data_IF_130502344423
#
_entry.id   IF_130502344423
#
_cell.length_a   1.000
_cell.length_b   1.000
_cell.length_c   1.000
_cell.angle_alpha   90.00
_cell.angle_beta   90.00
_cell.angle_gamma   90.00
#
_symmetry.space_group_name_H-M   'P 1'
#
loop_
_entity.id
_entity.type
_entity.pdbx_description
1 polymer ?
#
# COMPACT_ATOMS: atom_id res chain seq x y z
N UNK A 1 -16.46 -29.48 -18.61
CA UNK A 1 -16.31 -28.59 -18.31
C UNK A 1 -15.62 -27.30 -18.49
N UNK A 2 -15.10 -26.78 -18.99
CA UNK A 2 -13.75 -25.77 -19.09
C UNK A 2 -14.19 -24.90 -17.58
N UNK A 3 -13.19 -24.99 -17.07
CA UNK A 3 -12.74 -24.49 -15.38
C UNK A 3 -12.79 -22.76 -15.93
N UNK A 4 -13.53 -21.68 -15.19
CA UNK A 4 -13.15 -20.18 -15.60
C UNK A 4 -11.74 -21.07 -15.06
N UNK A 5 -10.41 -20.72 -15.92
CA UNK A 5 -9.39 -20.71 -14.99
C UNK A 5 -9.37 -18.90 -14.41
N UNK A 6 -8.89 -19.12 -13.33
CA UNK A 6 -9.38 -17.89 -12.39
C UNK A 6 -8.26 -16.80 -12.80
N UNK A 7 -8.67 -15.97 -13.65
CA UNK A 7 -7.63 -15.25 -14.65
C UNK A 7 -7.65 -13.62 -13.42
N UNK A 8 -6.50 -13.60 -12.91
CA UNK A 8 -5.75 -12.51 -12.67
C UNK A 8 -6.92 -11.18 -12.46
N UNK A 9 -7.20 -11.17 -11.02
CA UNK A 9 -7.62 -9.37 -10.63
C UNK A 9 -6.60 -9.34 -10.10
N UNK A 10 -5.86 -8.08 -10.60
CA UNK A 10 -4.66 -7.26 -10.46
C UNK A 10 -4.60 -6.44 -9.34
N UNK A 11 -5.44 -6.42 -8.99
CA UNK A 11 -6.13 -5.84 -7.42
C UNK A 11 -6.60 -6.40 -6.73
N UNK A 12 -6.96 -7.89 -6.74
CA UNK A 12 -7.10 -8.49 -4.98
C UNK A 12 -6.00 -8.97 -4.18
N UNK A 13 -5.04 -8.17 -3.41
CA UNK A 13 -4.23 -8.34 -2.56
C UNK A 13 -5.38 -8.04 -1.32
N UNK A 14 -5.58 -9.03 -1.50
CA UNK A 14 -6.43 -9.87 0.27
C UNK A 14 -5.47 -10.39 0.81
N UNK A 15 -5.01 -10.22 2.01
CA UNK A 15 -4.46 -10.37 2.83
C UNK A 15 -4.41 -11.94 2.71
N UNK A 16 -3.45 -12.95 2.85
CA UNK A 16 -4.26 -14.26 3.21
C UNK A 16 -5.01 -15.12 2.64
N UNK A 17 -5.18 -14.75 1.58
CA UNK A 17 -5.86 -15.76 0.29
C UNK A 17 -5.25 -17.48 0.41
N UNK A 18 -4.12 -17.37 0.74
CA UNK A 18 -3.79 -18.95 1.01
C UNK A 18 -3.93 -19.33 2.28
N UNK A 19 -4.78 -18.55 3.45
CA UNK A 19 -5.13 -19.50 4.82
C UNK A 19 -6.62 -19.24 4.76
N UNK A 20 -7.39 -18.40 3.88
CA UNK A 20 -8.73 -18.36 3.63
C UNK A 20 -9.31 -19.30 3.69
N UNK A 21 -10.54 -19.14 5.25
CA UNK A 21 -11.60 -19.88 4.90
C UNK A 21 -12.66 -20.19 3.81
N UNK A 22 -13.16 -20.79 3.61
CA UNK A 22 -14.11 -21.41 2.72
C UNK A 22 -15.24 -21.40 3.88
N UNK A 23 -15.92 -20.35 3.77
CA UNK A 23 -17.31 -20.74 4.73
C UNK A 23 -18.45 -20.98 3.24
N UNK A 24 -18.29 -20.78 2.32
CA UNK A 24 -19.29 -21.00 1.06
C UNK A 24 -19.02 -21.54 -0.17
N UNK A 25 -19.23 -22.60 -0.58
CA UNK A 25 -19.01 -23.05 -2.14
C UNK A 25 -20.24 -23.93 -2.37
N UNK A 26 -21.06 -23.29 -3.23
CA UNK A 26 -22.24 -23.85 -3.89
C UNK A 26 -22.79 -22.61 -5.33
N UNK A 27 -23.29 -23.89 -5.85
CA UNK A 27 -24.04 -23.19 -7.51
C UNK A 27 -23.27 -21.96 -7.82
N UNK A 28 -22.01 -22.06 -8.19
CA UNK A 28 -20.98 -20.83 -8.71
C UNK A 28 -20.74 -19.86 -8.03
N UNK A 29 -21.33 -19.79 -6.62
CA UNK A 29 -20.95 -18.88 -5.54
C UNK A 29 -19.89 -19.21 -4.09
N UNK A 30 -19.19 -18.38 -4.34
CA UNK A 30 -18.06 -18.80 -3.04
C UNK A 30 -17.53 -17.58 -2.29
N UNK A 31 -17.22 -17.42 -1.10
CA UNK A 31 -17.04 -16.84 -0.23
C UNK A 31 -16.14 -17.49 0.99
N UNK A 32 -14.83 -16.48 0.59
CA UNK A 32 -13.42 -16.80 1.67
C UNK A 32 -14.01 -15.70 2.72
N UNK A 33 -13.57 -16.20 3.66
CA UNK A 33 -13.75 -15.31 5.20
C UNK A 33 -11.80 -16.00 5.70
N UNK A 34 -11.32 -14.29 5.61
CA UNK A 34 -10.19 -14.70 6.04
C UNK A 34 -9.77 -12.88 7.77
N UNK A 35 -8.86 -13.64 7.74
CA UNK A 35 -8.49 -12.72 9.36
C UNK A 35 -7.47 -12.75 9.69
N UNK A 36 -6.77 -11.96 10.79
CA UNK A 36 -5.59 -12.15 11.36
C UNK A 36 -5.85 -11.47 12.97
N UNK A 37 -5.19 -12.06 14.20
CA UNK A 37 -4.28 -11.14 14.72
C UNK A 37 -3.29 -11.18 15.31
N UNK A 38 -2.79 -10.03 14.95
CA UNK A 38 -1.45 -9.58 15.61
C UNK A 38 -0.87 -8.76 16.13
N UNK A 39 -0.50 -9.56 17.29
CA UNK A 39 0.20 -8.93 18.86
C UNK A 39 1.78 -8.51 18.84
N UNK A 40 1.82 -7.62 18.57
CA UNK A 40 3.08 -6.65 18.39
C UNK A 40 3.57 -5.64 19.75
N UNK A 41 4.20 -5.64 19.26
CA UNK A 41 5.05 -4.33 20.18
C UNK A 41 6.26 -3.32 19.41
N UNK A 42 6.77 -1.97 19.40
CA UNK A 42 7.71 -1.13 19.15
C UNK A 42 8.27 -0.44 20.17
N UNK A 43 9.50 -0.90 20.04
CA UNK A 43 10.24 -0.55 20.93
C UNK A 43 10.77 0.66 20.38
N UNK A 44 11.15 2.13 21.07
CA UNK A 44 11.58 3.26 20.07
C UNK A 44 11.95 4.39 21.36
N UNK A 45 12.87 5.33 21.02
CA UNK A 45 13.13 6.75 21.93
C UNK A 45 11.61 7.34 21.83
N UNK A 46 11.01 6.64 20.19
CA UNK A 46 9.82 8.44 20.04
C UNK A 46 8.36 7.63 20.36
N UNK A 47 8.23 8.45 22.15
CA UNK A 47 7.09 8.20 22.81
C UNK A 47 6.02 8.13 21.50
N UNK A 48 5.65 8.50 20.75
CA UNK A 48 4.30 8.33 19.73
C UNK A 48 4.50 7.53 18.81
N UNK A 49 5.37 6.23 18.73
CA UNK A 49 5.91 5.02 18.23
C UNK A 49 5.86 4.05 19.22
N UNK A 50 6.82 4.27 20.47
CA UNK A 50 6.43 3.47 21.38
C UNK A 50 5.53 2.64 21.85
N UNK A 51 5.33 1.45 22.10
CA UNK A 51 3.89 1.32 22.93
C UNK A 51 3.75 -0.42 22.30
N UNK A 52 2.27 -1.07 22.56
CA UNK A 52 1.66 -1.92 22.25
C UNK A 52 0.88 -1.08 20.42
N UNK A 53 0.81 -2.38 19.82
CA UNK A 53 0.21 -2.12 18.35
C UNK A 53 -0.51 -2.79 18.42
N UNK A 54 -0.99 -3.89 18.72
CA UNK A 54 -1.77 -5.15 18.61
C UNK A 54 -3.32 -4.59 18.02
N UNK A 55 -3.45 -5.49 16.78
CA UNK A 55 -4.45 -5.54 16.23
C UNK A 55 -5.28 -6.63 15.35
N UNK A 56 -5.93 -6.66 14.97
CA UNK A 56 -7.05 -7.80 14.45
C UNK A 56 -7.29 -6.93 13.05
N UNK A 57 -7.75 -7.83 12.07
CA UNK A 57 -8.46 -7.75 10.72
C UNK A 57 -9.29 -9.25 10.83
N UNK A 58 -10.38 -8.72 10.14
CA UNK A 58 -11.47 -9.57 9.53
C UNK A 58 -11.60 -9.20 7.92
N UNK A 59 -12.13 -10.03 7.23
CA UNK A 59 -12.73 -9.37 5.76
C UNK A 59 -13.09 -11.02 5.16
N UNK A 60 -14.02 -10.83 4.28
CA UNK A 60 -14.33 -11.62 3.23
C UNK A 60 -14.05 -10.90 1.78
N UNK A 61 -14.40 -12.45 0.93
CA UNK A 61 -14.26 -12.21 -0.48
C UNK A 61 -15.33 -12.77 -0.93
N UNK A 62 -16.19 -12.43 -1.34
CA UNK A 62 -17.25 -13.06 -2.39
C UNK A 62 -16.85 -12.79 -4.34
N UNK A 63 -16.84 -14.42 -4.38
CA UNK A 63 -16.99 -14.68 -5.84
C UNK A 63 -18.52 -14.92 -6.48
N UNK A 64 -18.89 -14.68 -7.61
CA UNK A 64 -20.46 -15.41 -8.01
C UNK A 64 -20.75 -15.25 -9.86
N UNK A 65 -20.67 -16.58 -10.22
CA UNK A 65 -20.97 -16.65 -11.52
C UNK A 65 -22.24 -16.13 -11.82
N UNK A 66 -22.25 -15.43 -12.73
CA UNK A 66 -23.49 -14.96 -13.94
C UNK A 66 -23.43 -16.00 -14.67
N UNK A 67 -22.32 -15.93 -15.30
CA UNK A 67 -22.57 -16.74 -16.83
C UNK A 67 -21.08 -17.32 -16.91
N UNK A 68 -21.05 -18.00 -18.09
CA UNK A 68 -19.48 -18.40 -18.52
C UNK A 68 -18.64 -17.60 -18.93
N UNK A 69 -18.92 -16.29 -18.86
CA UNK A 69 -18.20 -15.32 -19.66
C UNK A 69 -17.91 -13.89 -17.91
N UNK A 70 -19.09 -14.04 -17.14
CA UNK A 70 -19.29 -12.91 -16.45
C UNK A 70 -19.09 -13.70 -14.63
N UNK A 71 -18.79 -12.91 -13.92
CA UNK A 71 -18.84 -12.90 -12.77
C UNK A 71 -18.60 -11.70 -11.66
N UNK A 72 -19.33 -11.77 -10.58
CA UNK A 72 -19.62 -10.56 -10.23
C UNK A 72 -18.42 -10.78 -8.55
N UNK A 73 -17.71 -9.43 -8.40
CA UNK A 73 -17.35 -10.15 -6.83
C UNK A 73 -17.20 -8.65 -6.03
N UNK A 74 -16.71 -8.96 -4.72
CA UNK A 74 -16.86 -8.01 -3.83
C UNK A 74 -15.92 -8.36 -2.85
N UNK A 75 -15.42 -7.62 -2.34
CA UNK A 75 -14.16 -7.35 -1.17
C UNK A 75 -14.45 -6.05 0.37
N UNK A 76 -14.48 -6.79 0.94
CA UNK A 76 -14.39 -6.22 2.17
C UNK A 76 -13.41 -6.25 3.47
N UNK A 77 -12.33 -5.53 3.95
CA UNK A 77 -11.78 -5.93 5.20
C UNK A 77 -11.49 -4.82 6.18
N UNK A 78 -11.33 -5.30 6.96
CA UNK A 78 -11.81 -4.15 8.41
C UNK A 78 -10.92 -4.20 9.11
N UNK A 79 -10.16 -3.42 10.18
CA UNK A 79 -9.08 -3.38 11.31
C UNK A 79 -9.81 -3.33 12.33
N UNK A 80 -9.14 -3.92 13.41
CA UNK A 80 -9.89 -3.71 14.81
C UNK A 80 -8.48 -3.34 15.38
N UNK A 81 -8.34 -2.13 16.37
CA UNK A 81 -7.26 -1.75 17.30
C UNK A 81 -7.58 -2.27 18.65
N UNK A 82 -6.48 -3.18 18.89
CA UNK A 82 -6.64 -4.11 20.17
C UNK A 82 -5.61 -3.48 21.30
N UNK A 83 -4.80 -1.94 21.22
CA UNK A 83 -3.61 -0.95 21.75
C UNK A 83 -4.34 -0.03 22.30
N UNK A 84 -6.20 0.18 22.72
CA UNK A 84 -6.44 1.28 23.62
C UNK A 84 -7.46 1.25 24.17
N UNK A 85 -7.55 1.58 25.46
CA UNK A 85 -9.01 1.88 26.26
C UNK A 85 -10.49 1.27 25.28
N UNK A 86 -11.34 0.40 26.03
CA UNK A 86 -12.80 -0.04 25.16
C UNK A 86 -13.00 1.28 25.20
N UNK A 87 -13.24 2.30 25.35
CA UNK A 87 -13.96 3.85 25.20
C UNK A 87 -13.05 4.31 23.51
N UNK A 88 -12.27 3.82 23.44
CA UNK A 88 -11.42 4.62 22.04
C UNK A 88 -11.52 3.44 20.94
N UNK A 89 -12.30 3.89 20.06
CA UNK A 89 -12.47 3.36 18.43
C UNK A 89 -11.75 3.90 17.88
N UNK A 90 -11.06 4.55 17.65
CA UNK A 90 -9.70 5.58 16.74
C UNK A 90 -9.32 4.40 15.94
N UNK A 91 -8.58 2.86 16.66
CA UNK A 91 -8.03 2.25 16.11
C UNK A 91 -8.72 1.66 14.66
N UNK A 92 -9.95 1.58 14.89
CA UNK A 92 -10.91 0.78 13.98
C UNK A 92 -11.08 1.41 12.62
N UNK A 93 -11.18 0.57 11.34
CA UNK A 93 -11.34 1.43 10.41
C UNK A 93 -11.50 0.23 9.07
N UNK A 94 -12.58 0.93 8.05
CA UNK A 94 -12.35 -0.08 6.88
C UNK A 94 -11.33 0.02 6.08
N UNK A 95 -10.44 -1.05 5.62
CA UNK A 95 -9.08 -1.17 4.63
C UNK A 95 -9.77 -0.96 3.40
N UNK A 96 -10.71 -2.01 2.77
CA UNK A 96 -11.38 -2.30 1.94
C UNK A 96 -12.99 -2.54 2.20
N UNK A 97 -13.30 -2.20 0.65
CA UNK A 97 -14.93 -2.00 0.67
C UNK A 97 -15.47 -1.67 -0.94
N UNK A 98 -15.36 -3.14 -1.34
CA UNK A 98 -15.81 -2.57 -3.12
C UNK A 98 -16.06 -3.64 -3.88
N UNK A 99 -16.27 -3.28 -4.91
CA UNK A 99 -16.94 -4.61 -5.75
C UNK A 99 -17.46 -4.22 -7.04
N UNK A 100 -17.25 -5.25 -8.16
CA UNK A 100 -16.92 -5.33 -9.37
C UNK A 100 -17.49 -6.62 -9.98
N UNK A 101 -17.05 -6.35 -11.77
CA UNK A 101 -17.80 -7.30 -12.54
C UNK A 101 -16.30 -7.48 -12.82
N UNK A 102 -16.34 -9.02 -13.74
CA UNK A 102 -14.86 -9.52 -14.05
C UNK A 102 -15.86 -10.58 -15.71
N UNK A 103 -15.07 -10.03 -16.67
CA UNK A 103 -15.36 -10.52 -17.83
C UNK A 103 -14.35 -11.13 -18.44
N UNK A 104 -14.22 -12.30 -18.91
CA UNK A 104 -12.82 -13.32 -19.45
C UNK A 104 -12.33 -12.59 -20.78
N UNK A 105 -13.26 -11.97 -21.65
CA UNK A 105 -13.19 -11.66 -22.40
C UNK A 105 -12.21 -9.39 -22.80
N UNK A 106 -13.09 -8.71 -21.39
CA UNK A 106 -12.94 -7.08 -21.08
C UNK A 106 -11.96 -7.26 -19.99
N UNK A 107 -11.66 -7.98 -19.04
CA UNK A 107 -10.65 -7.91 -17.59
C UNK A 107 -12.04 -7.61 -16.81
N UNK A 108 -11.67 -6.79 -15.70
CA UNK A 108 -12.70 -6.14 -14.49
C UNK A 108 -12.58 -4.77 -14.17
N UNK A 109 -14.01 -4.26 -14.06
CA UNK A 109 -14.32 -3.05 -13.41
C UNK A 109 -14.89 -3.43 -12.16
N UNK A 110 -13.96 -2.45 -11.40
CA UNK A 110 -14.35 -2.11 -9.43
C UNK A 110 -14.31 -1.14 -9.01
N UNK A 111 -15.59 -0.57 -8.36
CA UNK A 111 -15.90 0.59 -7.32
C UNK A 111 -15.88 0.62 -6.12
N UNK A 112 -15.57 1.82 -5.37
CA UNK A 112 -15.34 1.64 -3.82
C UNK A 112 -13.84 1.60 -3.17
N UNK A 113 -13.66 1.83 -2.09
CA UNK A 113 -12.54 1.31 -1.28
C UNK A 113 -11.70 0.48 -1.26
N UNK A 114 -10.37 0.57 -2.05
CA UNK A 114 -9.48 0.18 -2.69
C UNK A 114 -8.21 0.56 -2.54
N UNK A 115 -7.43 -0.35 -3.08
CA UNK A 115 -5.89 0.02 -3.26
C UNK A 115 -5.60 0.65 -4.74
N UNK A 116 -5.22 2.11 -4.51
CA UNK A 116 -4.87 2.86 -5.91
C UNK A 116 -4.24 2.35 -6.58
N UNK A 117 -3.37 3.14 -7.87
CA UNK A 117 -3.18 2.28 -9.21
C UNK A 117 -1.61 2.47 -8.44
N UNK A 118 -1.19 3.45 -8.00
CA UNK A 118 0.57 2.93 -7.84
C UNK A 118 0.66 1.96 -6.63
N UNK A 119 -0.19 1.70 -6.13
CA UNK A 119 0.22 0.24 -5.40
C UNK A 119 0.42 -0.98 -6.25
N UNK A 120 0.01 -0.96 -7.49
CA UNK A 120 0.24 -1.68 -8.43
C UNK A 120 1.87 -2.18 -8.84
N UNK A 121 2.72 -1.08 -8.56
CA UNK A 121 3.91 -0.98 -8.61
C UNK A 121 5.02 -0.99 -7.10
N UNK A 122 4.15 0.09 -5.92
CA UNK A 122 5.07 0.32 -4.86
C UNK A 122 4.63 -1.05 -3.77
N UNK A 123 3.74 -2.24 -4.15
CA UNK A 123 4.01 -3.37 -3.75
C UNK A 123 4.66 -4.39 -3.78
N UNK A 124 5.90 -3.80 -4.68
CA UNK A 124 7.02 -4.65 -4.99
C UNK A 124 8.03 -4.54 -3.42
N UNK A 125 7.80 -3.49 -2.84
CA UNK A 125 9.35 -2.96 -1.81
C UNK A 125 8.37 -3.45 -0.24
N UNK A 126 6.68 -3.45 -0.48
CA UNK A 126 5.88 -3.77 0.46
C UNK A 126 5.56 -5.35 1.08
N UNK A 127 7.13 -5.06 1.52
CA UNK A 127 7.27 -7.08 2.00
C UNK A 127 7.99 -7.20 3.04
N UNK A 128 8.46 -6.11 4.20
CA UNK A 128 9.12 -6.26 5.31
C UNK A 128 8.52 -6.81 6.66
N UNK A 129 8.69 -7.22 7.53
CA UNK A 129 7.87 -8.09 8.44
C UNK A 129 6.91 -7.11 9.06
N UNK A 130 6.76 -5.87 9.04
CA UNK A 130 6.21 -5.24 9.65
C UNK A 130 5.84 -3.66 8.83
N UNK A 131 6.98 -2.84 8.83
CA UNK A 131 7.13 -1.82 8.16
C UNK A 131 7.43 -1.82 6.11
N UNK A 132 7.80 -0.77 5.77
CA UNK A 132 8.30 -0.77 4.65
C UNK A 132 6.86 0.22 3.57
N UNK A 133 7.66 0.19 2.59
CA UNK A 133 6.70 0.98 1.62
C UNK A 133 6.89 2.64 2.39
N UNK A 134 7.28 2.84 2.72
CA UNK A 134 6.56 4.44 3.71
C UNK A 134 7.43 5.30 2.37
N UNK A 135 7.91 5.25 1.10
CA UNK A 135 8.33 6.54 0.26
C UNK A 135 6.92 7.15 -0.23
N UNK A 136 6.56 6.07 -1.02
CA UNK A 136 5.11 6.41 -1.93
C UNK A 136 3.90 5.92 -1.31
N UNK A 137 3.62 5.21 -0.60
CA UNK A 137 2.44 4.38 0.07
C UNK A 137 1.66 5.28 0.78
N UNK A 138 0.70 5.59 0.88
CA UNK A 138 0.09 6.60 2.30
C UNK A 138 -1.28 6.34 1.91
N UNK A 139 -1.97 6.25 3.14
CA UNK A 139 -3.48 6.16 3.04
C UNK A 139 -4.28 6.96 2.66
N UNK A 140 -5.11 7.09 1.96
CA UNK A 140 -6.31 8.57 1.94
C UNK A 140 -5.16 9.47 1.01
N UNK A 141 -4.17 9.35 0.27
CA UNK A 141 -3.40 10.33 -0.11
C UNK A 141 -3.50 10.05 -1.89
N UNK A 142 -4.32 10.40 -2.18
CA UNK A 142 -4.80 10.25 -3.96
C UNK A 142 -4.45 8.97 -4.52
N UNK A 143 -4.00 8.21 -5.33
CA UNK A 143 -3.73 6.71 -5.61
C UNK A 143 -2.49 6.31 -5.42
N UNK A 144 -2.32 6.77 -4.05
CA UNK A 144 -1.12 6.46 -3.65
C UNK A 144 -0.86 4.42 -2.63
N UNK A 145 -1.98 4.99 -2.26
CA UNK A 145 -2.23 3.46 -1.42
C UNK A 145 -3.80 3.51 -1.39
N UNK A 146 -4.26 3.05 -0.22
CA UNK A 146 -5.68 2.46 0.12
C UNK A 146 -6.25 4.09 -0.01
N UNK A 147 -7.61 4.35 -1.17
CA UNK A 147 -8.16 5.55 -0.76
C UNK A 147 -9.66 5.55 -1.02
N UNK A 148 -10.78 6.60 -1.19
CA UNK A 148 -12.46 6.40 -1.53
C UNK A 148 -12.49 6.77 -2.38
N UNK A 149 -13.72 5.85 -3.11
CA UNK A 149 -14.44 6.83 -4.28
C UNK A 149 -13.19 6.34 -5.81
N UNK A 150 -13.22 5.12 -5.69
CA UNK A 150 -12.12 4.42 -6.47
C UNK A 150 -13.01 3.60 -7.83
N UNK A 151 -12.88 4.31 -8.76
CA UNK A 151 -13.42 3.19 -9.75
C UNK A 151 -11.82 2.76 -10.86
N UNK A 152 -11.62 1.41 -11.29
CA UNK A 152 -11.20 0.91 -11.55
C UNK A 152 -10.83 -0.06 -12.49
N UNK A 153 -10.91 0.21 -13.92
CA UNK A 153 -10.62 -1.32 -14.67
C UNK A 153 -9.27 -1.55 -15.01
N UNK A 154 -9.65 -2.57 -15.29
CA UNK A 154 -8.13 -3.63 -15.22
C UNK A 154 -7.86 -4.66 -16.45
N UNK A 155 -7.23 -4.99 -17.37
CA UNK A 155 -7.05 -5.99 -17.98
C UNK A 155 -5.73 -6.67 -17.89
N UNK A 156 -5.60 -8.32 -18.18
CA UNK A 156 -4.27 -9.27 -18.10
C UNK A 156 -4.22 -9.40 -19.60
N UNK A 157 -2.92 -9.85 -19.27
CA UNK A 157 -2.78 -10.19 -20.61
C UNK A 157 -2.58 -9.74 -22.04
N UNK A 158 -3.23 -8.32 -22.06
CA UNK A 158 -3.21 -7.07 -22.92
C UNK A 158 -4.63 -7.77 -23.81
N UNK A 159 -5.89 -8.55 -23.23
CA UNK A 159 -6.71 -8.88 -23.79
C UNK A 159 -6.08 -10.40 -24.40
N UNK A 160 -5.25 -11.15 -23.85
CA UNK A 160 -4.60 -12.45 -24.62
C UNK A 160 -3.85 -11.99 -25.47
N UNK A 161 -2.94 -11.04 -26.26
CA UNK A 161 -2.37 -10.60 -27.50
C UNK A 161 -0.96 -10.68 -26.88
N UNK A 162 -0.68 -10.20 -25.36
CA UNK A 162 0.39 -10.33 -25.26
C UNK A 162 0.77 -10.73 -23.36
N UNK A 163 1.16 -12.13 -23.44
CA UNK A 163 1.53 -13.03 -22.02
C UNK A 163 2.37 -12.10 -21.20
N UNK A 164 1.50 -11.89 -19.72
CA UNK A 164 2.47 -11.24 -18.43
C UNK A 164 2.14 -9.62 -18.74
N UNK A 165 1.34 -9.16 -19.54
CA UNK A 165 1.83 -7.84 -20.18
C UNK A 165 -0.03 -7.55 -19.26
N UNK A 166 -0.26 -6.68 -18.14
CA UNK A 166 -1.13 -6.07 -17.32
C UNK A 166 -1.28 -4.96 -17.18
N UNK A 167 -2.68 -4.64 -17.96
CA UNK A 167 -3.13 -3.07 -17.56
C UNK A 167 -3.90 -2.60 -16.99
N UNK A 168 -3.88 -1.36 -16.51
CA UNK A 168 -5.03 -0.74 -15.17
C UNK A 168 -5.19 0.32 -14.99
N UNK A 169 -5.92 1.27 -15.39
CA UNK A 169 -6.54 2.67 -15.21
C UNK A 169 -7.27 2.99 -14.16
N UNK A 170 -7.24 3.89 -13.31
CA UNK A 170 -8.48 4.28 -12.55
C UNK A 170 -8.60 5.59 -12.27
N UNK A 171 -9.84 5.80 -12.06
CA UNK A 171 -10.47 7.08 -11.81
C UNK A 171 -10.90 7.22 -10.55
N UNK A 172 -10.28 8.58 -9.80
CA UNK A 172 -10.43 8.76 -8.53
C UNK A 172 -11.55 9.95 -8.09
N UNK A 173 -12.57 10.19 -7.89
CA UNK A 173 -13.86 11.06 -7.48
C UNK A 173 -13.15 11.92 -6.31
N UNK A 174 -13.32 13.21 -6.21
CA UNK A 174 -12.82 14.33 -5.31
C UNK A 174 -13.48 13.94 -3.70
N UNK A 175 -12.82 13.83 -2.95
CA UNK A 175 -12.56 13.75 -1.57
C UNK A 175 -12.36 15.04 -1.06
N UNK A 176 -13.39 16.08 -0.08
CA UNK A 176 -12.70 17.17 0.17
C UNK A 176 -13.11 17.27 1.95
N UNK A 177 -14.34 16.53 2.27
CA UNK A 177 -14.99 16.70 3.48
C UNK A 177 -14.57 16.22 4.81
N UNK A 178 -14.80 16.56 5.93
CA UNK A 178 -14.46 15.64 6.71
C UNK A 178 -12.67 15.28 6.92
N UNK A 179 -12.00 15.73 6.73
CA UNK A 179 -10.57 15.01 6.43
C UNK A 179 -9.53 16.12 6.30
N UNK A 180 -8.58 15.57 6.81
CA UNK A 180 -7.01 16.61 6.97
C UNK A 180 -6.71 17.19 5.26
N UNK A 181 -6.02 17.83 5.54
CA UNK A 181 -5.61 18.72 4.11
C UNK A 181 -4.72 17.50 3.52
N UNK A 182 -3.86 17.05 4.32
CA UNK A 182 -3.49 15.73 3.11
C UNK A 182 -3.67 14.95 2.92
N UNK A 183 -4.78 14.43 3.01
CA UNK A 183 -5.88 13.60 3.22
C UNK A 183 -7.09 13.48 1.66
N UNK A 184 -7.04 14.92 1.77
CA UNK A 184 -8.01 15.34 0.98
C UNK A 184 -7.62 15.67 -0.87
N UNK A 185 -8.53 14.87 -2.01
CA UNK A 185 -7.88 14.81 -3.84
C UNK A 185 -9.16 15.90 -4.39
N UNK A 186 -8.31 16.41 -5.13
CA UNK A 186 -9.79 16.60 -6.41
C UNK A 186 -10.44 15.52 -7.13
N UNK A 187 -10.46 15.48 -8.28
CA UNK A 187 -11.07 14.64 -9.46
C UNK A 187 -9.66 14.34 -9.83
N UNK A 188 -9.14 13.09 -10.50
CA UNK A 188 -8.10 12.40 -10.80
C UNK A 188 -8.15 10.96 -11.59
N UNK A 189 -6.68 11.10 -12.59
CA UNK A 189 -6.80 9.46 -13.34
C UNK A 189 -5.51 9.26 -12.93
N UNK A 190 -5.66 7.90 -13.21
CA UNK A 190 -3.92 7.12 -13.20
C UNK A 190 -3.83 5.74 -13.67
N UNK A 191 -2.87 5.23 -14.13
CA UNK A 191 -2.65 4.06 -15.00
C UNK A 191 -1.34 3.59 -14.26
N UNK A 192 -1.39 1.92 -14.55
CA UNK A 192 -0.14 1.33 -14.12
C UNK A 192 -0.31 -0.17 -15.36
N UNK A 193 1.05 -0.29 -15.88
CA UNK A 193 1.30 -1.06 -16.50
C UNK A 193 2.09 -2.18 -15.87
N UNK A 194 2.07 -3.42 -15.93
CA UNK A 194 3.16 -4.59 -15.52
C UNK A 194 3.34 -5.32 -16.51
N UNK A 195 4.59 -6.01 -16.81
CA UNK A 195 5.46 -7.04 -17.53
C UNK A 195 5.68 -8.30 -17.10
N UNK A 196 5.68 -9.12 -16.84
CA UNK A 196 6.20 -10.34 -16.67
C UNK A 196 6.89 -11.03 -17.06
N UNK A 197 8.15 -11.54 -16.68
CA UNK A 197 8.31 -12.48 -17.75
C UNK A 197 9.96 -13.34 -16.83
N UNK A 198 9.28 -15.03 -16.95
CA UNK A 198 9.66 -16.02 -15.59
C UNK A 198 9.56 -15.11 -14.21
N UNK A 199 10.36 -15.23 -13.45
CA UNK A 199 10.79 -14.91 -11.98
C UNK A 199 10.86 -13.06 -11.78
N UNK A 200 10.79 -12.42 -13.59
CA UNK A 200 10.71 -10.99 -13.03
C UNK A 200 9.71 -10.46 -13.58
N UNK A 201 8.99 -9.18 -12.56
CA UNK A 201 8.17 -8.25 -13.06
C UNK A 201 8.68 -7.02 -13.13
N UNK A 202 8.47 -6.32 -14.32
CA UNK A 202 8.70 -4.91 -14.51
C UNK A 202 7.62 -4.02 -14.32
N UNK A 203 7.01 -3.01 -13.55
CA UNK A 203 6.27 -2.32 -13.51
C UNK A 203 6.22 -0.98 -13.56
N UNK A 204 5.32 0.29 -14.35
CA UNK A 204 5.39 1.55 -13.93
C UNK A 204 3.88 1.97 -13.93
N UNK A 205 4.06 3.27 -13.44
CA UNK A 205 2.51 3.65 -12.86
C UNK A 205 2.41 5.27 -12.83
N UNK A 206 1.41 6.26 -13.47
CA UNK A 206 1.09 6.98 -13.26
C UNK A 206 -0.18 7.46 -12.90
N UNK A 207 -0.19 8.43 -11.87
CA UNK A 207 -1.56 9.55 -11.55
C UNK A 207 -1.37 11.19 -11.78
N UNK A 208 -2.62 11.70 -11.82
CA UNK A 208 -2.64 12.77 -12.12
C UNK A 208 -3.52 13.26 -11.58
N UNK A 209 -3.92 14.11 -9.81
CA UNK A 209 -5.23 14.52 -9.68
C UNK A 209 -5.04 16.16 -9.62
N UNK A 210 -5.93 16.86 -9.85
CA UNK A 210 -6.72 17.88 -8.86
C UNK A 210 -6.40 18.39 -7.27
N UNK A 211 -5.66 19.35 -6.85
CA UNK A 211 -5.79 19.65 -5.68
C UNK A 211 -6.93 20.70 -5.21
N UNK A 212 -7.58 20.21 -4.18
CA UNK A 212 -8.49 21.15 -3.47
C UNK A 212 -8.21 22.65 -3.22
N UNK A 213 -9.37 23.09 -3.14
CA UNK A 213 -9.22 24.76 -2.91
C UNK A 213 -8.28 24.83 -1.53
N UNK A 214 -8.37 24.03 -0.76
CA UNK A 214 -8.05 24.18 0.91
C UNK A 214 -6.77 23.91 0.88
N UNK A 215 -6.47 22.60 0.07
CA UNK A 215 -4.78 22.14 -0.46
C UNK A 215 -3.72 23.89 -0.89
N UNK A 216 -4.78 24.15 -1.98
CA UNK A 216 -3.82 25.25 -2.68
C UNK A 216 -3.93 27.04 -1.78
N UNK A 217 -5.00 26.87 -0.92
CA UNK A 217 -5.01 27.93 0.04
C UNK A 217 -3.90 27.36 1.17
N UNK A 218 -3.67 26.49 1.72
CA UNK A 218 -3.10 26.42 2.45
C UNK A 218 -1.09 26.84 1.56
N UNK A 219 -1.17 26.17 1.31
CA UNK A 219 0.06 26.63 0.09
C UNK A 219 0.58 27.97 -0.32
N UNK A 220 -0.40 28.71 -0.09
CA UNK A 220 -0.91 29.89 -0.36
C UNK A 220 0.19 30.56 1.01
N UNK A 221 -0.50 29.94 2.61
CA UNK A 221 -0.78 30.63 3.56
C UNK A 221 1.01 30.39 4.08
N UNK A 222 1.50 29.29 4.00
CA UNK A 222 2.42 28.33 4.76
C UNK A 222 3.58 27.78 3.53
N UNK A 223 3.60 28.51 2.61
CA UNK A 223 4.74 27.89 2.05
C UNK A 223 5.85 27.93 2.30
N UNK A 224 6.38 26.70 1.95
CA UNK A 224 7.35 25.66 2.26
C UNK A 224 7.19 24.60 3.47
N UNK A 225 5.93 24.53 3.40
CA UNK A 225 5.54 23.34 4.76
C UNK A 225 4.27 23.03 3.86
N UNK A 226 3.47 23.82 2.87
CA UNK A 226 2.48 23.10 2.00
C UNK A 226 2.62 23.59 0.89
N UNK A 227 3.03 22.25 -0.65
CA UNK A 227 2.69 22.97 -2.00
C UNK A 227 1.83 23.34 -2.18
N UNK A 228 2.18 24.37 -3.15
CA UNK A 228 0.96 25.64 -4.01
C UNK A 228 0.28 25.17 -5.33
N UNK A 229 1.01 23.84 -5.93
CA UNK A 229 0.67 23.47 -7.20
C UNK A 229 -0.61 22.98 -7.04
N UNK A 230 -1.37 23.55 -7.91
CA UNK A 230 -2.73 22.92 -8.74
C UNK A 230 -3.10 21.64 -8.97
N UNK A 231 -2.16 20.89 -8.86
CA UNK A 231 -2.28 19.56 -9.41
C UNK A 231 -1.47 19.00 -8.69
N UNK A 232 -1.30 17.15 -8.04
CA UNK A 232 -0.75 16.11 -7.44
C UNK A 232 -0.55 15.55 -8.20
N UNK A 233 1.25 14.61 -8.85
CA UNK A 233 1.54 14.14 -9.40
C UNK A 233 2.40 13.54 -9.09
N UNK A 234 2.37 11.84 -9.72
CA UNK A 234 3.25 10.46 -9.24
C UNK A 234 2.92 10.25 -10.77
N UNK A 235 4.70 9.81 -10.62
CA UNK A 235 5.20 8.61 -11.04
C UNK A 235 6.25 7.69 -10.46
N UNK A 236 6.08 6.16 -10.64
CA UNK A 236 7.06 5.07 -10.21
C UNK A 236 7.56 3.63 -11.08
N UNK A 237 8.52 3.59 -10.79
CA UNK A 237 8.75 2.67 -11.79
C UNK A 237 9.62 1.02 -10.85
N UNK A 238 9.14 0.02 -11.51
CA UNK A 238 9.29 -1.21 -9.97
C UNK A 238 10.45 -2.25 -11.37
N UNK A 239 11.02 -2.91 -10.42
CA UNK A 239 11.22 -4.31 -10.93
C UNK A 239 11.21 -5.36 -9.90
N UNK A 240 10.78 -6.32 -10.19
CA UNK A 240 11.11 -7.55 -9.21
C UNK A 240 11.34 -8.78 -9.11
N UNK A 241 12.17 -9.65 -9.08
CA UNK A 241 12.16 -11.05 -8.76
C UNK A 241 12.20 -11.81 -7.97
N UNK A 242 11.53 -12.47 -8.42
CA UNK A 242 10.66 -13.66 -7.25
C UNK A 242 10.43 -14.76 -7.47
N UNK A 243 11.21 -15.61 -6.36
CA UNK A 243 11.67 -17.73 -7.23
C UNK A 243 11.20 -17.98 -5.82
N UNK A 244 11.07 -19.66 -5.47
CA UNK A 244 11.12 -20.17 -4.64
C UNK A 244 11.92 -19.80 -3.41
N UNK A 245 12.85 -19.58 -3.36
CA UNK A 245 13.73 -19.10 -2.33
C UNK A 245 13.98 -17.47 -2.34
N UNK A 246 14.28 -16.76 -3.16
CA UNK A 246 15.06 -15.56 -3.30
C UNK A 246 13.88 -14.44 -3.65
N UNK A 247 13.69 -13.24 -2.85
CA UNK A 247 12.55 -12.43 -3.45
C UNK A 247 13.35 -11.16 -3.33
N UNK A 248 13.62 -10.54 -4.49
CA UNK A 248 14.27 -8.69 -4.82
C UNK A 248 13.41 -8.08 -5.53
N UNK A 249 13.13 -6.17 -4.59
CA UNK A 249 12.37 -5.59 -5.34
C UNK A 249 13.23 -4.13 -5.45
N UNK A 250 13.18 -3.16 -6.45
CA UNK A 250 14.04 -2.12 -5.88
C UNK A 250 12.57 -1.17 -7.35
N UNK A 251 12.25 -0.12 -6.35
CA UNK A 251 11.85 1.11 -6.80
C UNK A 251 12.20 2.34 -6.55
N UNK A 252 11.76 3.02 -7.98
CA UNK A 252 12.24 4.81 -7.90
C UNK A 252 10.71 5.45 -8.23
N UNK A 253 10.79 6.62 -7.90
CA UNK A 253 9.72 7.41 -8.81
C UNK A 253 10.03 8.80 -7.98
N UNK A 254 8.81 9.73 -8.77
CA UNK A 254 8.85 11.16 -8.30
C UNK A 254 7.22 11.30 -7.94
N UNK A 255 7.21 12.07 -7.11
CA UNK A 255 6.06 13.01 -6.35
C UNK A 255 5.96 14.36 -7.20
N UNK A 256 5.14 15.03 -7.26
CA UNK A 256 4.67 16.70 -6.70
C UNK A 256 3.52 16.88 -6.63
N UNK A 257 3.79 18.23 -5.61
CA UNK A 257 2.58 18.19 -5.05
C UNK A 257 1.54 17.13 -3.93
N UNK A 258 2.18 16.22 -3.69
CA UNK A 258 1.78 14.96 -3.17
C UNK A 258 2.00 14.36 -2.06
N UNK A 259 3.51 13.96 -1.99
CA UNK A 259 3.96 13.16 -0.22
C UNK A 259 3.48 13.83 0.23
N UNK A 260 2.70 13.64 1.74
CA UNK A 260 2.97 14.58 2.80
C UNK A 260 3.84 13.87 3.55
N UNK A 261 4.62 14.98 4.64
CA UNK A 261 5.80 14.69 5.80
C UNK A 261 5.28 15.03 6.92
N UNK A 262 5.77 14.85 8.06
CA UNK A 262 5.83 15.28 9.66
C UNK A 262 4.34 15.23 10.06
N UNK A 263 4.57 16.72 10.13
CA UNK A 263 3.07 16.95 11.01
C UNK A 263 1.55 17.02 9.58
N UNK A 264 1.70 16.18 8.95
CA UNK A 264 0.72 16.13 8.04
C UNK A 264 0.80 17.73 6.86
N UNK A 265 2.14 18.13 6.44
CA UNK A 265 2.91 18.92 5.36
C UNK A 265 2.51 18.31 3.88
N UNK A 266 3.08 18.93 3.07
CA UNK A 266 3.07 18.58 1.73
C UNK A 266 4.00 18.81 0.74
N UNK A 267 5.00 18.31 0.39
CA UNK A 267 6.02 18.46 -0.40
C UNK A 267 5.72 18.82 -1.68
N UNK A 268 6.28 19.85 -2.02
CA UNK A 268 6.50 20.59 -3.26
C UNK A 268 6.63 19.25 -4.74
N UNK A 269 8.00 18.85 -4.15
CA UNK A 269 8.41 17.14 -4.99
C UNK A 269 9.25 16.54 -4.17
N UNK A 270 8.73 15.43 -4.47
CA UNK A 270 9.70 14.12 -3.78
C UNK A 270 10.33 13.27 -5.03
N UNK A 271 11.45 12.57 -4.41
CA UNK A 271 12.21 11.44 -5.04
C UNK A 271 12.01 10.36 -3.66
N UNK A 272 11.81 9.50 -4.40
CA UNK A 272 11.65 8.22 -3.80
C UNK A 272 12.28 6.81 -4.51
N UNK A 273 12.88 6.42 -3.25
CA UNK A 273 13.60 5.08 -4.19
C UNK A 273 13.48 3.87 -2.79
N UNK A 274 13.22 2.52 -2.78
CA UNK A 274 13.08 1.47 -1.81
C UNK A 274 13.74 0.35 -2.67
N UNK A 275 14.24 -0.13 -1.94
CA UNK A 275 14.84 -1.55 -2.54
C UNK A 275 15.38 -2.69 -1.19
N UNK A 276 14.50 -4.12 -1.20
CA UNK A 276 14.00 -5.14 -0.70
C UNK A 276 14.90 -6.36 -1.24
N UNK A 277 15.32 -7.05 -0.15
CA UNK A 277 16.13 -8.49 -0.54
C UNK A 277 15.50 -9.34 0.70
N UNK A 278 14.75 -10.83 0.61
CA UNK A 278 14.76 -11.33 1.56
C UNK A 278 14.81 -12.84 0.92
N UNK A 279 15.03 -13.98 1.58
CA UNK A 279 15.42 -15.17 1.95
C UNK A 279 14.38 -16.21 2.07
N UNK A 280 14.11 -17.28 1.34
CA UNK A 280 12.68 -18.34 2.16
C UNK A 280 14.11 -19.57 2.45
N UNK A 281 14.20 -19.61 3.82
CA UNK A 281 14.85 -20.76 4.23
C UNK A 281 13.74 -21.94 4.07
N UNK A 282 13.76 -23.21 3.72
CA UNK A 282 13.26 -24.54 4.01
C UNK A 282 12.11 -24.79 5.31
N UNK A 283 13.04 -24.42 6.35
CA UNK A 283 12.70 -24.12 7.56
C UNK A 283 11.62 -23.09 8.28
N UNK A 284 11.11 -22.54 6.88
CA UNK A 284 10.09 -21.07 7.15
C UNK A 284 10.75 -20.00 7.46
N UNK A 285 12.20 -19.61 7.66
CA UNK A 285 12.49 -18.40 8.37
C UNK A 285 12.81 -17.78 6.74
N UNK A 286 12.81 -16.29 7.16
CA UNK A 286 12.53 -15.43 5.51
C UNK A 286 13.51 -14.26 6.69
N UNK A 287 14.87 -14.17 6.35
CA UNK A 287 15.07 -12.82 6.57
C UNK A 287 14.75 -11.88 6.02
N UNK A 288 15.07 -10.36 6.16
CA UNK A 288 14.92 -9.26 5.19
C UNK A 288 16.11 -8.14 5.30
N UNK A 289 16.09 -7.63 4.22
CA UNK A 289 17.17 -6.60 4.46
C UNK A 289 16.66 -5.38 3.25
N UNK A 290 16.53 -4.33 3.79
CA UNK A 290 16.12 -2.99 2.45
C UNK A 290 16.69 -1.88 3.57
N UNK A 291 16.57 -0.76 2.04
CA UNK A 291 17.05 0.53 2.72
C UNK A 291 15.49 0.99 1.48
N UNK A 292 15.61 2.66 1.94
CA UNK A 292 14.53 2.93 1.97
C UNK A 292 14.67 4.32 2.44
N UNK A 293 14.45 5.32 1.44
CA UNK A 293 14.59 6.58 0.97
C UNK A 293 13.49 8.00 0.22
N UNK A 294 12.92 8.65 0.65
CA UNK A 294 12.29 9.39 0.24
C UNK A 294 13.06 10.60 0.62
N UNK A 295 13.23 12.11 -0.54
CA UNK A 295 13.89 13.45 -0.29
C UNK A 295 13.11 14.15 -1.05
N UNK A 296 12.76 15.26 0.25
CA UNK A 296 11.74 16.53 -0.28
C UNK A 296 12.65 17.09 -0.91
N UNK A 297 12.32 18.02 -2.15
CA UNK A 297 13.01 18.91 -2.86
C UNK A 297 12.20 19.86 -2.85
N UNK A 298 13.23 21.14 -2.38
CA UNK A 298 12.13 22.76 -2.60
C UNK A 298 11.00 22.69 -1.46
N UNK A 299 11.41 22.91 0.00
CA UNK A 299 10.20 23.60 0.97
C UNK A 299 11.05 24.57 0.77
N UNK A 300 11.13 26.10 0.32
CA UNK A 300 10.92 27.21 -0.03
C UNK A 300 12.90 27.55 0.55
N UNK A 301 13.86 27.04 1.03
CA UNK A 301 14.53 27.29 1.49
C UNK A 301 15.64 26.69 0.61
N UNK A 302 15.74 26.39 -0.41
CA UNK A 302 16.68 26.03 -1.55
C UNK A 302 17.52 24.13 -0.80
N UNK A 303 17.36 23.82 -0.07
CA UNK A 303 17.52 22.54 0.67
C UNK A 303 16.27 21.60 0.38
N UNK A 304 17.27 20.04 0.37
CA UNK A 304 16.78 18.83 -0.17
C UNK A 304 17.05 18.50 1.48
N UNK A 305 15.72 17.70 2.10
CA UNK A 305 15.57 17.52 3.54
C UNK A 305 14.83 15.81 2.97
N UNK A 306 15.42 14.60 3.67
CA UNK A 306 15.55 13.62 3.93
C UNK A 306 13.89 13.20 4.73
N UNK A 307 12.90 12.98 4.19
CA UNK A 307 11.44 13.05 4.98
C UNK A 307 11.68 11.22 5.72
N UNK A 308 12.28 10.66 4.60
CA UNK A 308 12.35 9.15 5.04
C UNK A 308 13.58 8.20 4.64
N UNK A 309 14.73 8.15 5.65
CA UNK A 309 15.85 7.21 4.98
C UNK A 309 16.20 6.76 6.23
N UNK A 310 16.10 5.18 5.79
CA UNK A 310 16.46 4.02 7.06
C UNK A 310 17.30 2.65 6.35
N UNK A 311 17.86 1.85 7.14
CA UNK A 311 18.02 0.36 6.80
C UNK A 311 16.86 -0.62 7.57
N UNK A 312 16.81 -1.11 7.28
CA UNK A 312 15.34 -2.36 7.48
C UNK A 312 16.96 -3.44 7.28
N UNK A 313 16.61 -3.82 9.00
CA UNK A 313 16.65 -5.40 9.05
C UNK A 313 15.73 -6.29 9.58
N UNK A 314 15.48 -7.58 8.98
CA UNK A 314 14.22 -8.20 9.78
C UNK A 314 14.25 -9.92 9.28
N UNK A 315 13.29 -10.70 10.52
CA UNK A 315 13.05 -11.90 9.94
C UNK A 315 11.42 -12.01 10.34
N UNK A 316 11.03 -12.53 9.69
CA UNK A 316 9.67 -13.29 9.93
C UNK A 316 9.83 -15.32 9.72
N UNK A 317 9.75 -15.50 11.27
CA UNK A 317 9.46 -17.48 10.49
C UNK A 317 8.19 -17.62 10.80
N UNK A 318 8.15 -18.36 9.58
CA UNK A 318 6.45 -19.42 9.86
C UNK A 318 6.78 -20.24 11.00
N UNK A 319 6.49 -20.90 11.22
CA UNK A 319 5.55 -22.30 12.50
C UNK A 319 5.15 -22.72 11.54
N UNK A 320 3.92 -22.50 11.41
CA UNK A 320 2.90 -23.10 10.56
C UNK A 320 2.21 -22.31 9.32
N UNK A 321 1.46 -22.80 8.29
CA UNK A 321 0.93 -22.13 7.57
C UNK A 321 0.02 -20.78 8.10
N UNK A 322 -0.29 -21.29 9.48
CA UNK A 322 -1.54 -19.75 10.11
C UNK A 322 -0.44 -19.14 11.11
N UNK A 323 0.72 -19.21 11.41
CA UNK A 323 1.60 -18.72 13.02
C UNK A 323 2.82 -18.07 11.90
N UNK A 324 3.20 -17.41 12.44
CA UNK A 324 4.54 -16.60 12.35
C UNK A 324 4.39 -15.40 13.47
N UNK A 325 5.87 -16.07 13.79
CA UNK A 325 7.03 -14.71 14.79
C UNK A 325 7.52 -13.65 13.84
N UNK A 326 8.12 -12.68 14.49
CA UNK A 326 8.16 -11.57 13.54
C UNK A 326 9.51 -10.58 14.51
N UNK A 327 10.66 -10.53 13.96
CA UNK A 327 11.67 -9.25 14.36
C UNK A 327 11.93 -8.14 13.74
N UNK A 328 11.83 -6.98 13.54
CA UNK A 328 12.59 -6.30 12.38
C UNK A 328 13.20 -5.04 13.10
N UNK A 329 14.05 -4.74 12.49
CA UNK A 329 14.86 -3.00 13.16
C UNK A 329 14.90 -1.85 11.85
N UNK A 330 14.40 -0.99 12.38
CA UNK A 330 14.23 0.28 11.47
C UNK A 330 15.57 0.88 11.96
N UNK A 331 16.51 0.82 11.40
CA UNK A 331 18.10 1.63 11.86
C UNK A 331 17.41 3.06 11.00
N UNK A 332 17.00 4.08 11.78
CA UNK A 332 16.75 5.68 11.09
C UNK A 332 18.08 6.36 10.49
N UNK A 333 18.01 6.63 9.45
CA UNK A 333 19.54 7.85 8.94
C UNK A 333 19.57 8.84 8.85
N UNK A 334 18.02 9.55 9.42
CA UNK A 334 17.67 10.76 9.13
C UNK A 334 18.51 11.64 10.39
N UNK A 335 19.10 12.64 10.44
CA UNK A 335 19.85 13.35 11.74
C UNK A 335 18.66 14.43 12.46
N UNK A 336 19.10 14.28 13.94
CA UNK A 336 17.85 15.44 14.12
C UNK A 336 18.52 16.57 13.78
N UNK A 337 17.80 17.47 13.95
CA UNK A 337 17.96 18.87 13.83
C UNK A 337 16.64 19.90 14.42
N UNK A 338 17.19 21.16 14.25
CA UNK A 338 16.02 22.03 14.87
C UNK A 338 14.71 21.83 13.99
N UNK A 339 15.39 21.31 12.17
CA UNK A 339 13.88 21.38 10.77
C UNK A 339 12.96 20.24 11.51
N UNK A 340 14.29 18.79 11.38
CA UNK A 340 13.23 17.63 11.61
C UNK A 340 12.58 18.21 12.86
N UNK A 341 12.85 18.05 14.33
CA UNK A 341 12.38 18.66 15.28
C UNK A 341 10.97 19.72 14.94
N UNK A 342 10.93 20.81 14.18
CA UNK A 342 10.57 21.80 14.06
C UNK A 342 8.87 20.84 13.15
N UNK A 343 8.88 20.23 12.25
CA UNK A 343 8.70 19.23 11.16
C UNK A 343 7.91 18.48 12.09
N UNK A 344 8.28 17.79 12.64
CA UNK A 344 7.59 16.52 13.41
C UNK A 344 8.20 15.28 12.87
N UNK A 345 9.13 15.45 12.02
CA UNK A 345 9.78 14.26 11.25
C UNK A 345 10.89 13.54 12.65
N UNK A 346 10.52 12.03 12.69
CA UNK A 346 10.82 11.20 13.37
C UNK A 346 12.32 11.24 13.05
N UNK A 347 13.36 11.33 14.31
CA UNK A 347 14.78 10.59 13.73
C UNK A 347 14.80 9.19 14.68
N UNK A 348 14.38 8.85 15.89
CA UNK A 348 14.71 7.36 16.26
C UNK A 348 14.44 6.70 15.28
N UNK A 349 15.29 5.08 15.96
CA UNK A 349 15.28 3.86 15.55
C UNK A 349 13.98 3.48 16.02
N UNK A 350 13.63 1.90 15.44
CA UNK A 350 11.97 1.22 15.67
C UNK A 350 12.72 -0.30 15.91
N UNK A 351 13.01 -1.03 16.90
CA UNK A 351 12.50 -2.23 17.04
C UNK A 351 11.69 -2.95 17.17
N UNK A 352 10.60 -3.88 16.19
CA UNK A 352 9.76 -4.52 16.24
C UNK A 352 9.25 -5.80 16.27
N UNK A 353 8.68 -6.45 17.52
CA UNK A 353 8.67 -8.20 17.32
C UNK A 353 6.97 -8.48 17.19
N UNK A 354 6.76 -9.31 16.90
CA UNK A 354 5.46 -9.47 17.16
C UNK A 354 5.12 -11.49 17.04
N UNK A 355 3.88 -11.43 16.69
CA UNK A 355 3.29 -13.08 16.70
C UNK A 355 1.90 -12.60 16.05
N UNK A 356 1.88 -13.67 14.43
CA UNK A 356 0.60 -12.99 13.74
C UNK A 356 0.00 -14.67 13.54
N UNK A 357 -1.10 -14.65 13.61
CA UNK A 357 -2.22 -15.80 13.50
C UNK A 357 -3.04 -15.10 12.21
N UNK A 358 -3.23 -16.15 11.91
CA UNK A 358 -3.92 -15.74 10.44
C UNK A 358 -4.94 -17.13 9.83
N UNK A 359 -6.08 -16.83 9.12
CA UNK A 359 -6.79 -17.89 8.76
C UNK A 359 -7.51 -17.30 7.63
#
# INVERSE_FOLDING_TARGET
>A
MKKINTSVTILAFICGTANAAIIYDKDGSKIDLNGRVKAEYYFSNDNSKNGDQTNSRLGFKVDSRIDENLAGFGVWQYQFGANRPESDSSGNRNRLAYAGLRDNRFGSFSYGRSYGIMYNVSNFTDRLPELGCETVKYTDVYMTGRSTGQAIWSTADLFGFVDGFNLAVEYQGKNESSRGINKQNGDGVGISALYSLENFTLGTAYSNSDRTDAQIAQGKTQPGLYASGSKAEMWITGIKYDSDSLYMAAIYGESRNMTPFGSGYIADKTQNFEAVTQYIFNNGLKPSLAYLQSTANSQNSGKNVDIVKYIDIGATWDLSKNIAVLVEYKINLINSSDYTKSVKISTDDIIVTGINYTF
#
